data_IF_431123239174
#
_entry.id   IF_431123239174
#
_cell.length_a   1.000
_cell.length_b   1.000
_cell.length_c   1.000
_cell.angle_alpha   90.00
_cell.angle_beta   90.00
_cell.angle_gamma   90.00
#
_symmetry.space_group_name_H-M   'P 1'
#
loop_
_entity.id
_entity.type
_entity.pdbx_description
1 polymer ?
#
# COMPACT_ATOMS: atom_id res chain seq x y z
N UNK A 1 4.04 7.63 -17.26
CA UNK A 1 2.58 6.57 -16.86
C UNK A 1 3.53 5.52 -15.90
N UNK A 2 4.46 4.63 -16.49
CA UNK A 2 5.51 3.58 -15.93
C UNK A 2 5.96 4.18 -14.45
N UNK A 3 6.37 5.62 -14.21
CA UNK A 3 6.44 5.96 -12.77
C UNK A 3 6.16 5.83 -11.53
N UNK A 4 4.76 5.83 -11.39
CA UNK A 4 4.16 5.88 -10.58
C UNK A 4 3.42 4.45 -10.12
N UNK A 5 3.78 2.94 -10.95
CA UNK A 5 3.56 1.46 -10.50
C UNK A 5 5.15 1.59 -10.10
N UNK A 6 5.90 2.18 -10.69
CA UNK A 6 7.52 1.74 -9.75
C UNK A 6 7.52 2.55 -8.61
N UNK A 7 6.79 3.25 -8.15
CA UNK A 7 7.00 4.29 -6.99
C UNK A 7 5.84 3.73 -6.09
N UNK A 8 4.74 3.08 -6.95
CA UNK A 8 3.87 2.38 -5.65
C UNK A 8 4.85 1.09 -5.19
N UNK A 9 5.34 0.57 -6.02
CA UNK A 9 6.24 -1.10 -5.56
C UNK A 9 7.38 -0.66 -4.75
N UNK A 10 8.14 0.53 -4.90
CA UNK A 10 9.20 0.67 -4.20
C UNK A 10 8.44 1.23 -2.43
N UNK A 11 7.16 1.89 -2.69
CA UNK A 11 6.46 2.09 -1.42
C UNK A 11 6.18 0.59 -0.67
N UNK A 12 5.62 -0.24 -1.39
CA UNK A 12 5.20 -1.34 -0.98
C UNK A 12 6.71 -2.82 -0.14
N UNK A 13 7.48 -2.09 -0.88
CA UNK A 13 9.18 -2.89 -1.06
C UNK A 13 9.22 -2.42 0.58
N UNK A 14 9.44 -0.72 0.95
CA UNK A 14 9.73 -0.32 1.98
C UNK A 14 8.39 -0.70 3.29
N UNK A 15 7.27 -0.92 3.32
CA UNK A 15 6.38 -1.17 3.68
C UNK A 15 6.77 -3.03 4.01
N UNK A 16 7.17 -3.87 3.29
CA UNK A 16 7.79 -4.80 3.96
C UNK A 16 9.30 -4.94 5.00
N UNK A 17 10.02 -3.96 4.23
CA UNK A 17 11.05 -4.10 5.22
C UNK A 17 11.47 -3.90 6.20
N UNK A 18 9.98 -2.34 6.94
CA UNK A 18 9.77 -2.09 7.93
C UNK A 18 8.92 -2.72 8.93
N UNK A 19 7.99 -3.99 8.26
CA UNK A 19 7.51 -5.09 9.42
C UNK A 19 9.16 -6.10 9.78
N UNK A 20 9.61 -6.18 8.49
CA UNK A 20 10.80 -7.50 8.82
C UNK A 20 11.87 -6.82 9.85
N UNK A 21 11.53 -5.88 10.18
CA UNK A 21 12.53 -4.95 10.87
C UNK A 21 11.98 -4.42 12.16
N UNK A 22 10.69 -4.28 12.46
CA UNK A 22 9.89 -3.96 13.49
C UNK A 22 9.30 -5.28 14.24
N UNK A 23 9.33 -6.63 13.65
CA UNK A 23 9.14 -8.05 14.39
C UNK A 23 7.96 -7.68 15.58
N UNK A 24 6.80 -6.52 15.41
CA UNK A 24 5.77 -6.95 16.10
C UNK A 24 4.69 -8.13 15.93
N UNK A 25 4.44 -8.85 16.65
CA UNK A 25 3.68 -10.02 17.19
C UNK A 25 1.92 -9.20 16.48
N UNK A 26 2.02 -7.94 16.74
CA UNK A 26 0.47 -7.35 16.31
C UNK A 26 0.63 -7.17 14.46
N UNK A 27 1.54 -7.08 14.19
CA UNK A 27 1.49 -6.84 12.72
C UNK A 27 2.06 -8.31 11.60
N UNK A 28 1.85 -9.58 12.29
CA UNK A 28 1.72 -10.54 11.33
C UNK A 28 0.96 -10.91 10.29
N UNK A 29 -0.14 -10.22 10.73
CA UNK A 29 -1.35 -10.59 9.84
C UNK A 29 -0.86 -9.42 8.17
N UNK A 30 -0.06 -8.11 8.66
CA UNK A 30 0.02 -7.17 7.73
C UNK A 30 1.36 -7.66 7.02
N UNK A 31 2.42 -8.36 7.61
CA UNK A 31 3.28 -9.05 6.68
C UNK A 31 2.62 -10.32 5.73
N UNK A 32 1.69 -11.06 6.08
CA UNK A 32 1.40 -12.27 5.21
C UNK A 32 0.35 -11.13 4.22
N UNK A 33 -0.85 -10.12 4.56
CA UNK A 33 -1.22 -9.36 3.50
C UNK A 33 -0.39 -8.51 2.69
N UNK A 34 0.90 -8.17 3.23
CA UNK A 34 1.57 -7.26 2.40
C UNK A 34 2.43 -8.33 1.62
N UNK A 35 3.02 -9.62 1.60
CA UNK A 35 3.40 -10.48 0.67
C UNK A 35 2.72 -10.81 -0.56
N UNK A 36 1.00 -11.05 -0.31
CA UNK A 36 0.24 -11.12 -0.76
C UNK A 36 -0.09 -10.65 -1.98
N UNK A 37 0.02 -8.98 -1.26
CA UNK A 37 -0.37 -7.72 -1.95
C UNK A 37 0.65 -7.47 -2.76
N UNK A 38 1.88 -7.17 -2.54
CA UNK A 38 3.49 -7.66 -3.44
C UNK A 38 3.28 -8.48 -4.60
N UNK A 39 2.86 -9.80 -4.07
CA UNK A 39 3.00 -10.60 -5.60
C UNK A 39 1.91 -10.58 -6.61
N UNK A 40 1.03 -9.76 -6.48
CA UNK A 40 -0.58 -9.28 -7.11
C UNK A 40 -0.34 -8.11 -7.88
N UNK A 41 0.70 -7.18 -7.01
CA UNK A 41 0.64 -5.91 -8.04
C UNK A 41 1.95 -5.94 -8.58
N UNK A 42 2.99 -7.17 -8.77
CA UNK A 42 3.99 -7.43 -9.23
C UNK A 42 3.59 -7.86 -10.56
N UNK A 43 2.47 -9.10 -10.13
CA UNK A 43 1.74 -9.89 -11.41
C UNK A 43 1.14 -9.20 -12.22
N UNK A 44 -0.08 -7.73 -11.56
CA UNK A 44 -0.88 -7.59 -12.81
C UNK A 44 0.23 -6.15 -13.56
N UNK A 45 1.30 -5.71 -12.66
CA UNK A 45 2.26 -4.59 -13.37
C UNK A 45 2.95 -5.33 -14.18
N UNK A 46 3.00 -6.58 -14.55
CA UNK A 46 3.78 -7.48 -15.70
C UNK A 46 2.74 -7.41 -16.87
N UNK A 47 1.39 -7.87 -16.18
CA UNK A 47 0.35 -7.73 -16.85
C UNK A 47 -0.32 -6.59 -17.20
N UNK A 48 -0.01 -5.61 -17.23
CA UNK A 48 0.08 -4.39 -17.77
C UNK A 48 1.04 -3.98 -18.82
N UNK A 49 2.36 -4.34 -18.39
CA UNK A 49 3.26 -4.03 -19.93
C UNK A 49 3.40 -5.25 -20.51
N UNK A 50 2.66 -6.31 -20.42
CA UNK A 50 2.80 -7.65 -21.91
C UNK A 50 1.58 -7.87 -22.15
N UNK A 51 0.81 -7.76 -21.49
CA UNK A 51 -0.41 -8.41 -22.30
C UNK A 51 -1.23 -7.38 -22.97
N UNK A 52 -2.20 -7.88 -24.37
CA UNK A 52 -2.12 -6.71 -25.09
C UNK A 52 -4.37 -6.37 -24.59
N UNK A 53 -4.32 -7.32 -23.60
CA UNK A 53 -5.83 -7.08 -22.66
C UNK A 53 -5.54 -7.38 -21.52
N UNK A 54 -5.36 -5.97 -20.71
CA UNK A 54 -4.42 -6.07 -19.43
C UNK A 54 -5.95 -5.96 -18.53
N UNK A 55 -5.81 -7.05 -17.33
CA UNK A 55 -6.85 -7.59 -16.61
C UNK A 55 -6.92 -6.35 -15.98
N UNK A 56 -6.60 -5.23 -15.22
CA UNK A 56 -6.91 -3.97 -14.61
C UNK A 56 -7.92 -2.86 -14.92
N UNK A 57 -7.82 -3.22 -16.96
CA UNK A 57 -8.74 -2.38 -17.69
C UNK A 57 -9.69 -3.00 -17.59
N UNK A 58 -9.91 -4.19 -17.77
CA UNK A 58 -10.99 -4.85 -18.37
C UNK A 58 -11.76 -5.81 -17.70
N UNK A 59 -11.25 -5.56 -16.26
CA UNK A 59 -11.98 -6.45 -15.43
C UNK A 59 -12.53 -5.26 -14.46
N UNK A 60 -13.86 -4.30 -14.19
CA UNK A 60 -14.29 -3.21 -13.52
C UNK A 60 -13.98 -3.71 -11.78
N UNK A 61 -14.79 -5.69 -11.51
CA UNK A 61 -14.93 -5.60 -10.33
C UNK A 61 -13.17 -5.76 -9.87
N UNK A 62 -12.23 -6.03 -10.51
CA UNK A 62 -11.42 -6.49 -10.10
C UNK A 62 -10.98 -5.33 -9.19
N UNK A 63 -10.99 -3.85 -10.27
CA UNK A 63 -10.25 -3.15 -9.97
C UNK A 63 -11.21 -1.92 -8.82
N UNK A 64 -12.29 -2.59 -9.05
CA UNK A 64 -13.28 -1.90 -7.65
C UNK A 64 -12.74 -2.77 -6.39
N UNK A 65 -12.92 -4.05 -6.64
CA UNK A 65 -12.43 -4.75 -5.33
C UNK A 65 -11.00 -4.24 -5.07
N UNK A 66 -9.66 -3.83 -5.25
CA UNK A 66 -9.18 -3.31 -5.21
C UNK A 66 -8.72 -2.16 -4.45
N UNK A 67 -9.65 -1.40 -5.06
CA UNK A 67 -9.95 0.16 -4.42
C UNK A 67 -10.64 -0.03 -3.01
N UNK A 68 -11.74 -1.26 -2.59
CA UNK A 68 -12.39 -1.55 -1.46
C UNK A 68 -11.21 -2.14 -0.35
N UNK A 69 -10.42 -2.92 -1.17
CA UNK A 69 -9.71 -3.66 0.18
C UNK A 69 -8.78 -2.14 0.34
N UNK A 70 -8.18 -1.48 -0.42
CA UNK A 70 -7.22 -0.80 -0.08
C UNK A 70 -7.92 -0.01 1.11
N UNK A 71 -9.08 0.86 0.92
CA UNK A 71 -9.75 1.35 1.92
C UNK A 71 -9.38 0.79 3.18
N UNK A 72 -10.21 -0.33 3.53
CA UNK A 72 -9.83 -1.77 4.64
C UNK A 72 -8.95 -1.79 5.18
N UNK A 73 -7.89 -1.88 4.23
CA UNK A 73 -6.71 -1.41 4.82
C UNK A 73 -5.59 -0.77 5.64
N UNK A 74 -6.77 0.72 5.06
CA UNK A 74 -6.27 2.16 5.88
C UNK A 74 -7.53 2.19 6.66
N UNK A 75 -8.19 1.92 7.06
CA UNK A 75 -8.96 2.15 7.69
C UNK A 75 -8.46 1.38 8.64
N UNK A 76 -8.46 -0.04 8.78
CA UNK A 76 -7.81 -1.29 10.22
C UNK A 76 -6.16 -0.74 10.26
N UNK A 77 -5.33 -0.30 9.59
CA UNK A 77 -4.36 0.10 10.07
C UNK A 77 -4.36 1.39 10.56
N UNK A 78 -5.14 2.47 10.27
CA UNK A 78 -5.05 3.51 11.02
C UNK A 78 -5.29 3.12 12.58
N UNK A 79 -6.60 2.81 12.76
CA UNK A 79 -7.09 1.71 13.96
C UNK A 79 -6.13 1.30 14.98
N UNK A 80 -4.98 0.45 14.42
CA UNK A 80 -4.36 -0.25 14.54
C UNK A 80 -2.75 0.48 15.05
N UNK A 81 -2.64 1.66 14.26
CA UNK A 81 -1.42 2.19 14.31
C UNK A 81 0.08 1.84 13.82
N UNK A 82 -0.77 1.06 12.99
CA UNK A 82 0.37 -0.09 12.71
C UNK A 82 1.07 0.41 11.10
N UNK A 83 2.57 0.93 10.88
CA UNK A 83 3.41 1.66 9.86
C UNK A 83 3.15 0.70 8.98
N UNK A 84 3.59 -0.04 8.73
CA UNK A 84 3.39 -1.23 7.93
C UNK A 84 1.80 -0.99 6.94
N UNK A 85 0.80 -1.48 7.66
CA UNK A 85 -0.16 -0.85 7.24
C UNK A 85 -0.63 -0.14 6.25
N UNK A 86 0.08 1.19 6.96
CA UNK A 86 -0.32 2.31 6.24
C UNK A 86 0.82 2.27 5.08
N UNK A 87 1.58 2.54 4.63
CA UNK A 87 2.34 1.90 3.59
C UNK A 87 1.69 0.99 2.83
N UNK A 88 1.29 -0.27 3.78
CA UNK A 88 0.31 -1.28 2.74
C UNK A 88 -0.39 -0.09 1.74
N UNK A 89 -1.40 0.14 2.39
CA UNK A 89 -2.21 0.74 2.01
C UNK A 89 -2.10 2.02 1.14
N UNK A 90 -0.98 2.85 0.99
CA UNK A 90 -0.26 3.61 0.30
C UNK A 90 -0.08 3.84 -0.89
N UNK A 91 0.59 2.26 -0.93
CA UNK A 91 1.75 1.51 -2.28
C UNK A 91 0.36 0.69 -3.00
N UNK A 92 -0.58 0.62 -2.25
CA UNK A 92 -2.18 0.07 -2.90
C UNK A 92 -2.54 1.06 -3.92
N UNK A 93 -2.88 2.20 -2.57
CA UNK A 93 -4.00 3.28 -3.40
C UNK A 93 -2.82 3.85 -4.64
N UNK A 94 -1.45 3.98 -4.33
CA UNK A 94 -0.61 4.51 -5.41
C UNK A 94 -0.66 4.08 -6.68
N UNK A 95 -0.61 1.83 -6.70
CA UNK A 95 -0.70 1.51 -7.50
C UNK A 95 -2.05 1.51 -8.16
N UNK A 96 -3.22 2.19 -7.67
CA UNK A 96 -4.64 2.08 -8.78
C UNK A 96 -4.66 3.47 -9.14
N UNK A 97 -3.78 4.72 -8.57
CA UNK A 97 -3.98 5.89 -9.67
C UNK A 97 -3.68 5.31 -11.04
N UNK A 98 -2.72 4.58 -11.31
CA UNK A 98 -2.14 4.35 -12.76
C UNK A 98 -3.84 3.99 -13.17
N UNK A 99 -4.28 3.02 -13.52
CA UNK A 99 -5.97 2.52 -14.49
C UNK A 99 -7.04 3.83 -13.45
N UNK A 100 -6.79 4.71 -12.66
CA UNK A 100 -7.93 5.46 -12.19
C UNK A 100 -7.62 6.45 -12.58
N UNK A 101 -6.35 7.63 -13.10
CA UNK A 101 -6.13 8.64 -13.58
C UNK A 101 -7.36 9.75 -13.70
N UNK A 102 -7.66 9.16 -14.49
CA UNK A 102 -9.09 9.79 -15.36
C UNK A 102 -10.51 9.84 -14.49
N UNK A 103 -10.30 9.31 -13.68
CA UNK A 103 -12.09 9.01 -12.99
C UNK A 103 -11.75 9.47 -10.94
N UNK A 104 -11.43 8.42 -10.68
CA UNK A 104 -10.90 9.03 -9.01
C UNK A 104 -9.12 8.81 -8.65
N UNK A 105 -8.50 8.64 -9.25
CA UNK A 105 -7.18 8.89 -9.23
C UNK A 105 -6.50 9.42 -8.45
N UNK A 106 -7.11 11.16 -8.26
CA UNK A 106 -6.86 11.87 -7.71
C UNK A 106 -6.90 11.82 -6.22
N UNK A 107 -8.19 11.55 -6.05
CA UNK A 107 -8.75 11.16 -4.70
C UNK A 107 -7.75 9.99 -3.86
N UNK A 108 -7.57 8.94 -4.62
CA UNK A 108 -6.53 8.15 -4.33
C UNK A 108 -4.95 7.92 -3.99
N UNK A 109 -4.56 9.43 -4.77
CA UNK A 109 -3.19 10.13 -4.88
C UNK A 109 -3.47 10.56 -3.52
N UNK A 110 -4.11 11.28 -3.22
CA UNK A 110 -4.46 12.12 -2.07
C UNK A 110 -4.34 11.49 -1.00
N UNK A 111 -5.17 9.73 -0.57
CA UNK A 111 -5.34 9.17 0.13
C UNK A 111 -3.86 8.46 0.46
N UNK A 112 -3.03 8.35 -0.53
CA UNK A 112 -1.60 7.34 -0.37
C UNK A 112 -1.05 8.41 0.12
N UNK A 113 -0.95 9.52 0.28
CA UNK A 113 0.16 10.94 0.57
C UNK A 113 -0.05 11.21 2.15
N UNK A 114 -1.60 10.57 2.13
CA UNK A 114 -1.96 11.26 3.66
C UNK A 114 -1.58 9.49 4.86
N UNK A 115 -1.60 8.72 4.08
CA UNK A 115 -1.16 7.34 4.87
C UNK A 115 0.28 7.23 4.49
N UNK A 116 1.08 7.77 3.56
CA UNK A 116 2.68 8.22 4.06
C UNK A 116 2.48 8.77 5.28
N UNK A 117 2.24 9.69 5.79
CA UNK A 117 2.31 10.79 6.07
C UNK A 117 1.80 10.33 7.68
N UNK A 118 0.76 9.32 7.49
CA UNK A 118 0.23 9.00 8.91
C UNK A 118 1.59 7.91 9.21
N UNK A 119 2.39 7.37 8.70
CA UNK A 119 2.88 5.99 8.76
C UNK A 119 4.48 6.66 9.10
N UNK A 120 4.73 7.81 8.61
CA UNK A 120 6.16 9.02 9.78
C UNK A 120 5.60 9.22 10.85
N UNK A 121 4.01 9.81 11.20
CA UNK A 121 4.09 9.84 11.99
C UNK A 121 4.12 9.23 13.43
N UNK A 122 3.41 8.16 12.93
CA UNK A 122 3.20 6.85 14.12
C UNK A 122 4.96 6.18 13.94
N UNK A 123 5.57 6.07 13.18
CA UNK A 123 7.46 5.65 13.19
C UNK A 123 7.66 7.00 14.06
N UNK A 124 7.68 7.99 14.10
CA UNK A 124 8.19 8.97 15.26
C UNK A 124 8.33 8.90 16.55
N UNK A 125 6.77 8.73 16.81
CA UNK A 125 6.13 8.35 18.27
C UNK A 125 6.29 6.96 18.33
N UNK A 126 6.88 5.76 17.64
CA UNK A 126 7.55 4.66 18.24
C UNK A 126 9.26 4.88 18.66
N UNK A 127 9.55 5.81 18.11
CA UNK A 127 11.02 5.68 18.23
C UNK A 127 11.22 6.48 20.11
N UNK A 128 10.56 7.72 19.84
CA UNK A 128 10.56 8.80 21.09
C UNK A 128 10.31 7.35 22.06
N UNK A 129 9.12 6.70 21.88
CA UNK A 129 8.84 5.73 23.02
C UNK A 129 9.81 4.93 23.50
N UNK A 130 10.68 3.87 22.66
CA UNK A 130 11.72 3.25 23.29
C UNK A 130 12.95 4.11 23.59
N UNK A 131 13.12 5.32 23.23
CA UNK A 131 14.10 6.16 23.87
C UNK A 131 14.04 6.49 25.57
N UNK A 132 12.63 6.85 25.76
CA UNK A 132 12.48 6.73 27.19
C UNK A 132 12.31 5.56 28.11
N UNK A 133 12.25 4.10 27.39
CA UNK A 133 12.62 3.03 28.08
C UNK A 133 14.07 2.66 28.30
N UNK A 134 14.83 3.09 27.65
CA UNK A 134 16.12 2.79 27.84
C UNK A 134 16.83 4.31 28.81
#
# INVERSE_FOLDING_TARGET
MSFILVLAILVHVIALFVFLRRKSEKDVWFGILGMSMFIAMVGLSVNVLVSDNPLLFHYPGLLWGLIAFGLVIEVVSLAKKSVSGQLIAASLHLFLVFPTIFSIGIILLVLAIMEIVGAILFFMKYRQKISYEK
#
